data_IF_059747141532
#
_entry.id   IF_059747141532
#
_cell.length_a   1.000
_cell.length_b   1.000
_cell.length_c   1.000
_cell.angle_alpha   90.00
_cell.angle_beta   90.00
_cell.angle_gamma   90.00
#
_symmetry.space_group_name_H-M   'P 1'
#
loop_
_entity.id
_entity.type
_entity.pdbx_description
1 polymer ?
#
# COMPACT_ATOMS: atom_id res chain seq x y z
N UNK A 1 -27.65 64.18 12.27
CA UNK A 1 -28.31 62.72 12.15
C UNK A 1 -28.97 62.32 10.68
N UNK A 2 -28.67 61.18 10.24
CA UNK A 2 -28.94 60.36 10.18
C UNK A 2 -28.08 59.05 10.54
N UNK A 3 -28.42 58.10 11.17
CA UNK A 3 -28.63 56.66 11.36
C UNK A 3 -29.07 55.93 10.18
N UNK A 4 -27.98 54.68 10.18
CA UNK A 4 -28.18 53.52 9.40
C UNK A 4 -26.60 52.55 9.40
N UNK A 5 -26.49 51.65 10.40
CA UNK A 5 -26.64 50.61 10.41
C UNK A 5 -26.73 49.66 9.22
N UNK A 6 -25.62 48.87 9.51
CA UNK A 6 -25.80 47.52 9.40
C UNK A 6 -25.40 47.24 7.64
N UNK A 7 -23.94 46.34 7.91
CA UNK A 7 -23.51 45.45 6.89
C UNK A 7 -22.75 44.85 7.20
N UNK A 8 -22.37 43.88 8.27
CA UNK A 8 -21.59 42.59 8.18
C UNK A 8 -21.80 42.02 7.28
N UNK A 9 -20.75 42.34 6.05
CA UNK A 9 -20.02 41.40 5.34
C UNK A 9 -19.39 40.11 5.68
N UNK A 10 -20.19 39.30 6.00
CA UNK A 10 -19.67 37.68 6.12
C UNK A 10 -19.70 37.36 5.00
N UNK A 11 -18.40 37.46 4.35
CA UNK A 11 -17.96 36.59 3.24
C UNK A 11 -17.40 34.90 3.88
N UNK A 12 -18.51 34.23 3.82
CA UNK A 12 -18.61 33.12 3.66
C UNK A 12 -17.77 32.03 2.38
N UNK A 13 -16.38 32.40 2.78
CA UNK A 13 -15.44 31.72 1.95
C UNK A 13 -15.22 30.51 2.43
N UNK A 14 -16.01 29.52 1.43
CA UNK A 14 -15.68 28.05 0.19
C UNK A 14 -15.00 27.22 1.35
N UNK A 15 -16.53 26.40 2.06
CA UNK A 15 -16.16 25.13 2.89
C UNK A 15 -16.40 23.95 1.61
N UNK A 16 -15.60 24.59 0.88
CA UNK A 16 -15.55 23.15 -0.40
C UNK A 16 -14.10 22.61 -0.72
N UNK A 17 -13.56 22.22 0.45
CA UNK A 17 -12.29 21.55 -0.16
C UNK A 17 -12.12 20.56 1.39
N UNK A 18 -11.51 19.40 0.90
CA UNK A 18 -11.66 18.52 2.04
C UNK A 18 -12.81 17.81 1.97
N UNK A 19 -13.41 16.96 1.28
CA UNK A 19 -14.03 16.03 0.86
C UNK A 19 -12.19 14.98 0.14
N UNK A 20 -11.61 15.09 1.04
CA UNK A 20 -10.19 13.59 0.71
C UNK A 20 -10.89 12.69 0.83
N UNK A 21 -11.47 11.97 0.16
CA UNK A 21 -12.06 10.79 0.13
C UNK A 21 -10.82 9.93 0.59
N UNK A 22 -10.56 9.51 1.81
CA UNK A 22 -9.82 9.21 2.78
C UNK A 22 -9.67 7.75 1.98
N UNK A 23 -8.94 7.44 1.06
CA UNK A 23 -8.38 6.22 0.71
C UNK A 23 -8.33 5.01 1.61
N UNK A 24 -9.04 4.57 2.31
CA UNK A 24 -9.58 3.70 3.72
C UNK A 24 -8.51 2.43 3.49
N UNK A 25 -7.40 2.95 3.97
CA UNK A 25 -6.35 2.25 4.08
C UNK A 25 -6.70 1.33 5.52
N UNK A 26 -6.84 0.02 5.58
CA UNK A 26 -7.73 -1.08 6.76
C UNK A 26 -5.74 -1.89 6.94
N UNK A 27 -5.84 -2.72 8.26
CA UNK A 27 -4.84 -3.29 8.42
C UNK A 27 -5.49 -4.54 7.59
N UNK A 28 -3.72 -5.26 6.85
CA UNK A 28 -4.05 -6.40 6.51
C UNK A 28 -4.36 -7.63 7.58
N UNK A 29 -5.62 -8.27 7.91
CA UNK A 29 -5.74 -9.28 8.40
C UNK A 29 -4.95 -10.49 8.49
N UNK A 30 -5.19 -11.40 10.05
CA UNK A 30 -4.48 -12.15 9.72
C UNK A 30 -4.42 -13.46 8.83
N UNK A 31 -5.65 -13.03 8.49
CA UNK A 31 -5.73 -14.36 7.14
C UNK A 31 -5.14 -14.16 5.91
N UNK A 32 -4.96 -12.96 5.85
CA UNK A 32 -4.34 -12.25 4.61
C UNK A 32 -2.88 -11.84 4.60
N UNK A 33 -2.31 -11.76 6.07
CA UNK A 33 -1.01 -12.03 5.88
C UNK A 33 -0.63 -13.25 5.95
N UNK A 34 -1.46 -14.65 6.26
CA UNK A 34 -1.02 -15.88 5.98
C UNK A 34 -0.65 -15.88 4.53
N UNK A 35 -1.52 -16.12 3.93
CA UNK A 35 -1.70 -16.15 2.38
C UNK A 35 -0.26 -15.75 1.66
N UNK A 36 -0.20 -14.13 1.93
CA UNK A 36 0.94 -13.48 1.52
C UNK A 36 2.57 -14.17 1.99
N UNK A 37 2.51 -14.92 3.59
CA UNK A 37 3.92 -15.42 4.03
C UNK A 37 3.20 -17.00 2.86
N UNK A 38 2.65 -17.81 2.85
CA UNK A 38 2.50 -18.70 2.26
C UNK A 38 3.17 -18.39 0.93
N UNK A 39 2.31 -17.76 0.28
CA UNK A 39 2.97 -17.44 -0.91
C UNK A 39 4.63 -16.77 -1.54
N UNK A 40 5.38 -16.29 -0.36
CA UNK A 40 5.98 -15.92 -0.15
C UNK A 40 7.24 -17.01 0.25
N UNK A 41 6.76 -17.71 0.90
CA UNK A 41 7.84 -19.10 0.80
C UNK A 41 7.45 -20.37 0.10
N UNK A 42 6.32 -20.44 -0.71
CA UNK A 42 6.33 -20.79 -1.98
C UNK A 42 7.31 -20.16 -3.07
N UNK A 43 7.81 -19.40 -3.72
CA UNK A 43 7.98 -18.16 -4.64
C UNK A 43 9.26 -18.51 -4.41
N UNK A 44 10.11 -17.47 -2.95
CA UNK A 44 11.34 -17.29 -2.91
C UNK A 44 12.13 -17.90 -2.20
N UNK A 45 13.53 -18.31 -2.87
CA UNK A 45 14.33 -19.13 -2.13
C UNK A 45 14.96 -18.91 -1.31
N UNK A 46 15.07 -17.77 -0.86
CA UNK A 46 16.25 -17.32 0.81
C UNK A 46 15.17 -16.73 1.62
N UNK A 47 14.93 -17.71 2.43
CA UNK A 47 14.61 -17.23 3.66
C UNK A 47 14.91 -15.95 4.49
N UNK A 48 16.08 -15.51 4.28
CA UNK A 48 17.01 -14.44 5.29
C UNK A 48 16.45 -13.58 4.44
N UNK A 49 16.33 -13.24 2.73
CA UNK A 49 16.07 -11.97 2.37
C UNK A 49 14.25 -11.64 3.23
N UNK A 50 13.77 -12.53 3.75
CA UNK A 50 12.00 -12.16 3.93
C UNK A 50 12.24 -11.39 5.39
N UNK A 51 13.59 -11.46 6.11
CA UNK A 51 13.42 -10.58 7.55
C UNK A 51 13.66 -9.23 7.77
N UNK A 52 14.39 -8.92 6.48
CA UNK A 52 13.86 -7.05 6.08
C UNK A 52 12.91 -6.96 5.97
N UNK A 53 11.68 -7.95 5.38
CA UNK A 53 10.22 -7.87 5.10
C UNK A 53 9.52 -6.27 5.86
N UNK A 54 8.86 -5.91 5.11
CA UNK A 54 8.00 -4.38 5.23
C UNK A 54 6.78 -5.26 4.98
N UNK A 55 5.95 -4.67 5.34
CA UNK A 55 3.92 -4.35 4.66
C UNK A 55 3.10 -3.13 4.96
N UNK A 56 2.48 -2.79 3.72
CA UNK A 56 1.74 -1.89 3.57
C UNK A 56 0.56 -2.54 4.57
N UNK A 57 -0.64 -1.60 4.70
CA UNK A 57 -1.84 -1.77 4.85
C UNK A 57 -2.37 -2.10 3.66
N UNK A 58 -3.58 -2.63 3.46
CA UNK A 58 -4.76 -2.62 2.61
C UNK A 58 -5.15 -1.56 2.60
N UNK A 59 -4.78 -1.01 0.97
CA UNK A 59 -4.98 0.58 0.49
C UNK A 59 -6.04 0.53 -1.14
N UNK A 60 -6.40 1.56 -1.41
CA UNK A 60 -7.34 1.51 -2.69
C UNK A 60 -6.03 2.54 -3.02
N UNK A 61 -5.51 2.80 -4.18
CA UNK A 61 -4.56 3.24 -5.20
C UNK A 61 -5.33 3.78 -6.60
N UNK A 62 -4.85 4.45 -7.37
CA UNK A 62 -4.75 4.38 -9.15
C UNK A 62 -3.77 3.06 -9.38
N UNK A 63 -4.99 2.02 -10.10
CA UNK A 63 -4.20 1.23 -11.03
C UNK A 63 -3.25 2.08 -12.66
N UNK A 64 -2.62 0.88 -13.08
CA UNK A 64 -2.37 1.41 -14.25
C UNK A 64 -3.06 1.88 -15.77
N UNK A 65 -4.43 1.72 -15.69
CA UNK A 65 -5.48 1.91 -16.23
C UNK A 65 -6.55 3.23 -15.82
N UNK A 66 -5.43 4.01 -14.47
CA UNK A 66 -6.63 4.84 -14.24
C UNK A 66 -7.45 4.73 -12.79
N UNK A 67 -8.04 3.31 -13.16
CA UNK A 67 -9.40 2.67 -11.86
C UNK A 67 -8.48 2.19 -10.79
N UNK A 68 -9.54 2.71 -10.11
CA UNK A 68 -8.68 2.30 -8.51
C UNK A 68 -8.66 0.78 -8.50
N UNK A 69 -7.92 -0.16 -7.58
CA UNK A 69 -7.40 -0.68 -7.33
C UNK A 69 -6.70 -1.09 -5.71
N UNK A 70 -7.66 -1.95 -5.20
CA UNK A 70 -7.25 -2.76 -3.96
C UNK A 70 -6.16 -3.22 -3.98
N UNK A 71 -4.93 -2.62 -3.01
CA UNK A 71 -3.34 -3.83 -3.32
C UNK A 71 -3.00 -3.31 -1.55
N UNK A 72 -2.34 -4.74 -1.09
CA UNK A 72 -1.14 -4.94 -0.20
C UNK A 72 0.27 -5.06 -0.85
N UNK A 73 0.94 -4.31 0.09
CA UNK A 73 2.68 -4.12 -0.85
C UNK A 73 3.52 -4.63 0.42
N UNK A 74 4.53 -5.31 -0.22
CA UNK A 74 5.55 -5.93 0.44
C UNK A 74 6.58 -5.48 -0.29
N UNK A 75 7.47 -5.12 0.49
CA UNK A 75 8.71 -5.01 0.41
C UNK A 75 9.75 -6.06 1.08
N UNK A 76 11.29 -5.99 0.57
CA UNK A 76 11.97 -6.91 1.05
C UNK A 76 13.68 -6.56 0.26
N UNK A 77 14.49 -6.67 0.96
CA UNK A 77 15.95 -6.96 0.41
C UNK A 77 16.32 -8.35 -0.09
N UNK A 78 16.30 -7.96 -1.11
CA UNK A 78 17.01 -9.85 -1.93
C UNK A 78 18.23 -9.46 -2.10
N UNK A 79 19.45 -10.50 -1.76
CA UNK A 79 20.97 -10.79 -2.31
C UNK A 79 20.86 -11.36 -3.40
N UNK A 80 21.39 -10.79 -4.47
CA UNK A 80 21.52 -11.15 -5.70
C UNK A 80 23.12 -11.94 -5.27
N UNK A 81 23.38 -13.29 -5.96
CA UNK A 81 24.19 -14.05 -5.64
C UNK A 81 25.98 -13.47 -6.29
N UNK A 82 25.69 -12.51 -6.96
CA UNK A 82 26.90 -12.13 -7.53
C UNK A 82 27.50 -10.49 -7.24
N UNK A 83 28.04 -10.32 -6.08
CA UNK A 83 29.05 -9.02 -6.16
C UNK A 83 28.22 -7.40 -5.86
N UNK A 84 27.11 -7.72 -5.97
CA UNK A 84 26.35 -6.32 -5.92
C UNK A 84 24.94 -6.06 -4.71
N UNK A 85 24.57 -4.96 -4.53
CA UNK A 85 24.12 -4.77 -3.78
C UNK A 85 22.42 -4.89 -3.71
N UNK A 86 22.08 -5.51 -2.11
CA UNK A 86 20.45 -5.89 -2.37
C UNK A 86 19.60 -5.27 -2.48
N UNK A 87 19.13 -5.70 -3.95
CA UNK A 87 17.82 -4.91 -4.22
C UNK A 87 16.27 -4.79 -3.04
N UNK A 88 15.90 -3.41 -3.50
CA UNK A 88 14.99 -3.58 -2.43
C UNK A 88 14.30 -4.08 -3.29
N UNK A 89 13.32 -5.06 -3.28
CA UNK A 89 12.58 -5.92 -4.02
C UNK A 89 11.03 -5.15 -3.62
N UNK A 90 9.68 -4.98 -4.19
CA UNK A 90 8.93 -4.28 -3.71
C UNK A 90 8.04 -4.84 -4.86
N UNK A 91 6.84 -5.85 -4.04
CA UNK A 91 5.69 -6.65 -4.43
C UNK A 91 4.28 -6.50 -4.28
N UNK A 92 3.12 -6.27 -5.68
CA UNK A 92 1.69 -5.81 -4.76
C UNK A 92 1.45 -7.12 -4.82
N UNK A 93 -0.11 -7.29 -3.46
CA UNK A 93 -0.71 -8.43 -3.61
C UNK A 93 -2.35 -7.67 -3.65
N UNK A 94 -2.93 -8.16 -4.63
CA UNK A 94 -4.10 -7.80 -5.05
C UNK A 94 -5.47 -8.46 -4.51
N UNK A 95 -6.16 -8.24 -3.55
CA UNK A 95 -7.74 -9.26 -2.99
C UNK A 95 -8.48 -10.01 -4.16
N UNK A 96 -8.51 -10.61 -4.11
CA UNK A 96 -9.49 -11.89 -5.16
C UNK A 96 -10.22 -12.84 -4.12
N UNK A 97 -11.04 -13.68 -5.00
CA UNK A 97 -12.20 -14.26 -4.27
C UNK A 97 -11.94 -15.15 -3.22
N UNK A 98 -10.70 -15.93 -3.29
CA UNK A 98 -9.69 -16.85 -2.30
C UNK A 98 -8.96 -16.37 -1.99
N UNK A 99 -8.47 -14.64 -1.28
CA UNK A 99 -8.17 -14.22 -0.28
C UNK A 99 -6.62 -13.17 -0.96
N UNK A 100 -5.56 -12.90 -1.16
CA UNK A 100 -4.55 -12.19 -1.26
C UNK A 100 -4.00 -13.23 -1.99
N UNK A 101 -3.81 -12.73 -3.44
CA UNK A 101 -3.07 -13.52 -4.66
C UNK A 101 -2.05 -12.56 -4.81
N UNK A 102 -0.86 -12.74 -5.10
CA UNK A 102 0.36 -11.97 -5.97
C UNK A 102 -0.22 -11.51 -6.99
N UNK A 103 0.27 -9.96 -7.40
CA UNK A 103 -0.49 -9.77 -8.64
C UNK A 103 0.58 -8.38 -9.30
N UNK A 104 1.07 -9.48 -10.37
CA UNK A 104 2.30 -9.10 -11.16
C UNK A 104 1.43 -9.33 -12.88
N UNK A 105 0.57 -10.20 -12.80
CA UNK A 105 -0.46 -10.57 -13.84
C UNK A 105 -1.29 -9.76 -14.23
N UNK A 106 -2.12 -8.81 -13.41
CA UNK A 106 -3.27 -8.39 -13.88
C UNK A 106 -2.82 -7.00 -14.23
N UNK A 107 -3.26 -6.34 -15.34
CA UNK A 107 -2.58 -4.67 -15.98
C UNK A 107 -3.00 -3.89 -15.39
N UNK A 108 -3.54 -3.88 -14.10
CA UNK A 108 -3.93 -2.66 -13.16
C UNK A 108 -3.31 -2.37 -11.86
N UNK A 109 -2.60 -3.71 -11.43
CA UNK A 109 -1.47 -3.19 -10.23
C UNK A 109 -0.40 -3.80 -11.03
N UNK A 110 0.75 -3.28 -11.36
CA UNK A 110 1.99 -2.64 -10.72
C UNK A 110 3.06 -2.81 -9.80
N UNK A 111 3.91 -2.87 -9.87
CA UNK A 111 5.44 -2.95 -9.20
C UNK A 111 5.15 -1.47 -8.66
N UNK A 112 5.25 -0.47 -9.87
CA UNK A 112 4.98 0.81 -9.52
C UNK A 112 4.01 1.51 -8.70
N UNK A 113 3.02 0.70 -8.73
CA UNK A 113 1.71 1.05 -7.72
C UNK A 113 2.38 0.83 -5.97
N UNK A 114 2.77 0.22 -5.86
CA UNK A 114 3.60 0.13 -4.79
C UNK A 114 4.75 1.05 -4.25
N UNK A 115 5.13 2.09 -5.06
CA UNK A 115 5.65 3.04 -4.61
C UNK A 115 5.00 4.49 -4.80
N UNK A 116 3.63 4.69 -4.47
CA UNK A 116 2.51 5.91 -4.50
C UNK A 116 3.45 6.03 -3.14
N UNK A 117 3.02 7.16 -2.45
CA UNK A 117 3.33 7.98 -1.65
C UNK A 117 2.41 7.64 -0.48
N UNK A 118 1.19 7.26 -1.06
CA UNK A 118 0.06 6.96 -0.14
C UNK A 118 0.56 5.48 0.27
N UNK A 119 1.36 4.41 -0.09
CA UNK A 119 1.83 2.86 0.33
C UNK A 119 2.79 3.19 1.62
N UNK A 120 2.44 3.54 2.50
CA UNK A 120 3.08 3.45 3.92
C UNK A 120 3.85 2.09 4.20
N UNK A 121 4.92 1.80 4.33
CA UNK A 121 5.81 0.58 4.51
C UNK A 121 5.66 0.69 5.73
N UNK A 122 5.33 -0.74 6.81
CA UNK A 122 5.86 -1.00 8.88
C UNK A 122 6.35 -1.99 8.66
N UNK A 123 6.82 -2.32 9.25
CA UNK A 123 7.50 -3.95 9.79
C UNK A 123 6.71 -5.17 9.60
N UNK A 124 7.18 -5.80 8.79
CA UNK A 124 6.21 -7.49 8.83
C UNK A 124 6.51 -8.54 9.37
N UNK A 125 6.64 -8.09 11.00
CA UNK A 125 7.24 -9.02 12.25
C UNK A 125 7.38 -10.72 11.99
N UNK A 126 5.91 -10.98 10.72
CA UNK A 126 5.55 -12.58 11.02
C UNK A 126 6.37 -13.04 10.05
N UNK A 127 7.34 -12.11 9.32
CA UNK A 127 9.06 -12.78 8.60
C UNK A 127 9.94 -13.00 9.40
N UNK A 128 10.10 -12.00 10.70
CA UNK A 128 11.10 -11.90 11.10
C UNK A 128 11.61 -13.20 12.16
N UNK A 129 10.60 -14.47 11.91
CA UNK A 129 10.98 -15.43 12.79
C UNK A 129 11.01 -17.08 11.86
N UNK A 130 11.07 -16.24 10.31
CA UNK A 130 11.33 -17.48 9.41
C UNK A 130 12.70 -18.25 9.69
N UNK A 131 12.87 -19.62 9.69
CA UNK A 131 14.13 -20.07 10.43
C UNK A 131 14.32 -21.08 9.13
#
# INVERSE_FOLDING_TARGET
>A
MPSLAGAVIAIAITAMLMASGDAKARPVTQVEKAAIISWMRSNLADPHDLRSARISDLLIVPGANGRPVTIVCVDFKRKIRVGHSAGLYRMAFAPTAAGLAYSNTSSNVVSATCYLPQVVMRAFPELTFMK
#
